data_IF_138757241996
#
_entry.id   IF_138757241996
#
_cell.length_a   1.000
_cell.length_b   1.000
_cell.length_c   1.000
_cell.angle_alpha   90.00
_cell.angle_beta   90.00
_cell.angle_gamma   90.00
#
_symmetry.space_group_name_H-M   'P 1'
#
loop_
_entity.id
_entity.type
_entity.pdbx_description
1 polymer ?
#
# COMPACT_ATOMS: atom_id res chain seq x y z
N UNK A 1 -0.80 14.94 11.44
CA UNK A 1 0.12 14.86 10.81
C UNK A 1 1.21 14.76 12.18
N UNK A 2 1.09 16.46 12.87
CA UNK A 2 2.31 16.81 13.93
C UNK A 2 2.72 15.41 15.26
N UNK A 3 1.54 14.93 15.35
CA UNK A 3 1.78 13.43 16.26
C UNK A 3 2.86 12.13 15.47
N UNK A 4 2.77 12.18 14.29
CA UNK A 4 3.92 11.29 13.71
C UNK A 4 5.27 12.06 13.71
N UNK A 5 5.00 13.30 13.71
CA UNK A 5 6.94 13.89 13.21
C UNK A 5 7.52 13.80 14.33
N UNK A 6 6.90 14.22 15.92
CA UNK A 6 7.04 14.17 16.88
C UNK A 6 7.79 12.79 17.71
N UNK A 7 6.77 11.97 17.05
CA UNK A 7 7.80 10.65 17.28
C UNK A 7 8.64 10.02 16.73
N UNK A 8 8.95 10.51 15.07
CA UNK A 8 10.18 10.45 14.32
C UNK A 8 11.17 11.32 14.93
N UNK A 9 11.05 12.39 15.67
CA UNK A 9 12.28 13.53 16.03
C UNK A 9 12.32 12.73 16.86
N UNK A 10 11.90 12.13 17.93
CA UNK A 10 12.48 11.27 19.23
C UNK A 10 12.86 9.82 19.03
N UNK A 11 13.38 9.45 17.54
CA UNK A 11 13.70 8.37 16.54
C UNK A 11 12.93 7.31 17.12
N UNK A 12 11.63 6.98 16.68
CA UNK A 12 10.82 5.67 17.08
C UNK A 12 11.25 5.35 15.64
N UNK A 13 11.68 3.94 16.15
CA UNK A 13 12.03 3.04 14.95
C UNK A 13 11.09 2.48 13.75
N UNK A 14 10.01 2.06 14.69
CA UNK A 14 8.64 1.78 13.93
C UNK A 14 7.43 3.16 14.69
N UNK A 15 6.48 2.92 13.71
CA UNK A 15 5.56 3.70 13.59
C UNK A 15 4.16 2.60 13.91
N UNK A 16 3.05 3.12 14.56
CA UNK A 16 1.80 2.13 14.58
C UNK A 16 0.51 2.51 14.42
N UNK A 17 -0.13 2.11 13.71
CA UNK A 17 -1.60 2.84 12.98
C UNK A 17 -2.67 1.80 13.14
N UNK A 18 -3.81 2.30 13.36
CA UNK A 18 -4.95 1.78 13.43
C UNK A 18 -5.52 2.40 12.04
N UNK A 19 -5.66 1.46 11.28
CA UNK A 19 -6.71 1.77 9.66
C UNK A 19 -8.32 1.50 9.71
N UNK A 20 -8.75 2.85 9.17
CA UNK A 20 -10.70 2.66 9.23
C UNK A 20 -10.69 2.83 7.84
N UNK A 21 -11.93 3.16 7.39
CA UNK A 21 -12.22 3.04 5.97
C UNK A 21 -13.12 4.18 5.85
N UNK A 22 -13.55 5.57 4.67
CA UNK A 22 -13.92 6.45 4.73
C UNK A 22 -15.12 5.59 3.38
N UNK A 23 -16.56 6.24 3.29
CA UNK A 23 -17.54 5.80 2.22
C UNK A 23 -16.91 6.27 1.22
N UNK A 24 -15.82 7.59 0.67
CA UNK A 24 -15.14 7.37 -0.94
C UNK A 24 -13.84 6.59 -0.65
N UNK A 25 -13.89 5.86 0.11
CA UNK A 25 -12.37 4.61 0.15
C UNK A 25 -11.05 4.95 0.31
N UNK A 26 -10.89 6.44 1.11
CA UNK A 26 -9.70 6.42 1.65
C UNK A 26 -9.28 5.69 3.02
N UNK A 27 -8.39 5.15 3.09
CA UNK A 27 -8.06 4.81 4.06
C UNK A 27 -7.06 5.93 5.20
N UNK A 28 -7.57 5.39 6.11
CA UNK A 28 -7.62 6.93 7.17
C UNK A 28 -6.68 6.07 8.48
N UNK A 29 -6.06 7.04 9.28
CA UNK A 29 -5.50 6.82 10.61
C UNK A 29 -6.20 7.11 11.66
N UNK A 30 -6.82 5.88 11.73
CA UNK A 30 -7.90 6.60 13.44
C UNK A 30 -7.86 4.95 14.02
N UNK A 31 -7.93 5.27 15.33
CA UNK A 31 -8.01 4.15 16.34
C UNK A 31 -9.42 3.94 16.40
N UNK A 32 -10.53 4.73 16.54
CA UNK A 32 -11.61 4.84 16.98
C UNK A 32 -12.49 5.02 15.57
N UNK A 33 -13.48 4.27 15.29
CA UNK A 33 -14.75 4.32 14.28
C UNK A 33 -15.27 4.92 14.27
N UNK A 34 -15.57 5.60 15.36
CA UNK A 34 -16.94 6.40 15.49
C UNK A 34 -16.15 8.13 16.04
N UNK A 35 -16.36 9.25 15.48
CA UNK A 35 -15.32 10.09 15.39
C UNK A 35 -16.08 11.13 17.02
N UNK A 36 -17.16 10.67 17.68
CA UNK A 36 -17.22 11.33 18.92
C UNK A 36 -16.24 11.95 19.44
N UNK A 37 -15.47 10.68 19.92
CA UNK A 37 -14.41 10.96 21.27
C UNK A 37 -13.69 12.33 21.07
N UNK A 38 -13.34 11.81 19.36
CA UNK A 38 -11.80 12.43 18.50
C UNK A 38 -12.41 14.08 18.38
N UNK A 39 -13.83 14.36 17.82
CA UNK A 39 -14.25 15.63 17.56
C UNK A 39 -15.55 16.07 17.48
N UNK A 40 -16.20 15.00 18.19
CA UNK A 40 -17.71 15.69 19.11
C UNK A 40 -18.76 15.10 18.18
N UNK A 41 -17.98 14.99 16.70
CA UNK A 41 -19.50 14.47 15.82
C UNK A 41 -19.49 12.54 15.97
N UNK A 42 -20.92 12.48 16.63
CA UNK A 42 -21.43 11.13 16.33
C UNK A 42 -21.82 10.88 15.09
N UNK A 43 -20.55 10.39 14.58
CA UNK A 43 -20.63 9.59 13.07
C UNK A 43 -19.82 8.50 12.84
N UNK A 44 -19.82 7.34 12.35
CA UNK A 44 -19.27 6.51 11.86
C UNK A 44 -17.96 7.00 10.72
N UNK A 45 -16.30 6.73 10.55
CA UNK A 45 -16.26 7.18 9.73
C UNK A 45 -16.65 7.02 8.39
N UNK A 46 -17.04 5.45 8.07
CA UNK A 46 -17.32 4.75 6.98
C UNK A 46 -18.78 5.82 6.49
N UNK A 47 -19.17 5.99 7.32
CA UNK A 47 -21.08 7.05 6.46
C UNK A 47 -20.09 8.63 6.13
N UNK A 48 -18.89 9.20 6.22
CA UNK A 48 -18.44 9.99 5.40
C UNK A 48 -17.22 10.02 4.14
N UNK A 49 -17.09 10.97 2.98
CA UNK A 49 -16.01 11.02 2.20
C UNK A 49 -14.57 11.55 3.53
N UNK A 50 -13.07 11.46 2.60
CA UNK A 50 -12.22 11.93 3.66
C UNK A 50 -12.36 13.45 3.85
N UNK A 51 -12.68 13.93 2.74
CA UNK A 51 -12.91 15.48 2.60
C UNK A 51 -14.26 16.54 3.59
N UNK A 52 -15.35 15.32 4.34
CA UNK A 52 -15.93 15.82 5.25
C UNK A 52 -15.77 15.96 6.69
N UNK A 53 -14.68 15.12 6.76
CA UNK A 53 -13.86 14.66 8.13
C UNK A 53 -13.72 15.84 8.97
N UNK A 54 -14.29 15.53 10.14
CA UNK A 54 -14.36 16.70 10.97
C UNK A 54 -12.99 17.29 11.48
N UNK A 55 -12.15 18.24 12.15
CA UNK A 55 -11.03 18.23 12.71
C UNK A 55 -11.46 17.26 14.04
N UNK A 56 -9.66 17.17 14.80
CA UNK A 56 -9.95 17.03 15.83
C UNK A 56 -10.35 18.48 17.17
N UNK A 57 -10.35 17.64 18.12
CA UNK A 57 -11.04 18.39 19.56
C UNK A 57 -9.69 19.36 19.60
N UNK A 58 -9.61 20.53 20.08
CA UNK A 58 -8.85 21.42 20.12
C UNK A 58 -7.82 20.74 21.92
N UNK A 59 -8.41 20.18 22.36
CA UNK A 59 -7.89 19.13 23.84
C UNK A 59 -8.48 17.77 23.57
N UNK A 60 -7.65 16.95 23.16
CA UNK A 60 -7.84 15.30 23.15
C UNK A 60 -7.38 14.61 24.20
N UNK A 61 -7.83 13.72 24.92
CA UNK A 61 -7.90 13.12 26.18
C UNK A 61 -7.21 11.56 25.73
N UNK A 62 -6.23 10.95 26.18
CA UNK A 62 -5.27 10.27 25.53
C UNK A 62 -6.35 9.15 26.39
N UNK A 63 -6.39 7.80 24.90
CA UNK A 63 -7.34 6.82 25.09
C UNK A 63 -6.49 6.28 26.45
N UNK A 64 -5.12 5.68 26.50
CA UNK A 64 -4.75 4.82 27.57
C UNK A 64 -4.37 5.52 28.45
N UNK A 65 -4.27 6.90 29.14
CA UNK A 65 -4.06 7.94 30.01
C UNK A 65 -4.95 8.78 30.06
N UNK A 66 -6.38 8.38 30.87
CA UNK A 66 -7.35 8.96 31.43
C UNK A 66 -7.28 10.54 32.34
N UNK A 67 -7.29 11.32 31.85
CA UNK A 67 -7.62 12.69 32.78
C UNK A 67 -5.89 13.50 32.11
N UNK A 68 -5.09 12.92 30.84
CA UNK A 68 -4.33 13.14 30.17
C UNK A 68 -4.61 13.82 29.06
N UNK A 69 -4.28 15.08 28.73
CA UNK A 69 -4.76 15.75 27.18
C UNK A 69 -3.89 16.25 26.15
N UNK A 70 -3.93 16.19 24.98
CA UNK A 70 -2.84 16.18 23.67
C UNK A 70 -3.11 17.18 23.08
N UNK A 71 -2.54 18.25 22.48
CA UNK A 71 -2.31 19.24 22.36
C UNK A 71 -1.97 19.02 20.71
N UNK A 72 -2.47 19.94 19.70
CA UNK A 72 -2.13 19.85 18.36
C UNK A 72 -2.58 21.33 17.57
N UNK A 73 -1.38 22.14 16.80
CA UNK A 73 -1.54 22.73 15.97
C UNK A 73 -2.26 22.26 14.37
N UNK A 74 -2.04 21.06 13.90
CA UNK A 74 -3.02 20.68 13.14
C UNK A 74 -3.30 19.42 13.43
N UNK A 75 -4.56 19.98 13.50
CA UNK A 75 -6.35 19.13 13.89
C UNK A 75 -6.62 18.16 12.78
N UNK A 76 -6.22 18.02 11.09
CA UNK A 76 -6.76 17.25 10.63
C UNK A 76 -6.40 15.87 10.89
N UNK A 77 -7.55 15.09 9.93
CA UNK A 77 -7.69 13.87 9.96
C UNK A 77 -6.73 13.35 8.78
N UNK A 78 -5.60 12.36 8.93
CA UNK A 78 -4.84 12.12 7.95
C UNK A 78 -4.64 10.66 7.14
N UNK A 79 -4.75 10.75 5.87
CA UNK A 79 -4.81 9.48 4.96
C UNK A 79 -3.52 8.45 5.25
N UNK A 80 -3.49 7.25 5.20
CA UNK A 80 -2.51 6.75 5.08
C UNK A 80 -1.45 6.79 4.43
N UNK A 81 -2.24 7.49 3.06
CA UNK A 81 -1.12 7.62 1.89
C UNK A 81 -0.27 8.80 2.03
N UNK A 82 -0.56 9.76 2.75
CA UNK A 82 -0.31 10.72 3.42
C UNK A 82 1.09 10.14 4.19
N UNK A 83 1.01 9.29 5.17
CA UNK A 83 2.03 9.19 6.32
C UNK A 83 3.02 8.37 5.06
N UNK A 84 2.93 7.58 4.18
CA UNK A 84 3.31 6.27 3.27
C UNK A 84 4.11 7.80 2.33
N UNK A 85 3.66 8.63 1.88
CA UNK A 85 4.13 9.34 1.41
C UNK A 85 5.46 10.27 2.17
N UNK A 86 5.49 10.83 3.29
CA UNK A 86 6.14 11.47 4.07
C UNK A 86 7.32 10.86 4.63
N UNK A 87 6.95 9.46 4.82
CA UNK A 87 8.00 8.76 5.68
C UNK A 87 7.90 7.41 4.61
N UNK A 88 8.73 7.23 3.52
CA UNK A 88 8.77 6.08 2.41
C UNK A 88 9.44 4.76 2.64
N UNK A 89 10.53 5.58 4.29
CA UNK A 89 11.24 4.21 4.37
C UNK A 89 11.42 3.68 6.15
N UNK A 90 10.65 4.58 6.54
CA UNK A 90 10.29 3.83 8.09
C UNK A 90 9.58 2.80 8.23
N UNK A 91 9.89 1.79 9.00
CA UNK A 91 8.96 0.71 9.15
C UNK A 91 7.28 1.31 9.58
N UNK A 92 6.29 0.57 9.54
CA UNK A 92 5.37 0.96 10.21
C UNK A 92 4.39 -0.72 10.63
N UNK A 93 3.93 -0.40 11.37
CA UNK A 93 2.72 -1.60 12.10
C UNK A 93 1.59 -1.29 11.64
N UNK A 94 0.52 -1.99 11.06
CA UNK A 94 -0.72 -1.59 10.63
C UNK A 94 -1.85 -2.29 10.89
N UNK A 95 -2.81 -1.77 12.02
CA UNK A 95 -4.17 -2.62 12.44
C UNK A 95 -4.91 -2.75 11.84
N UNK A 96 -5.84 -3.65 11.47
CA UNK A 96 -7.05 -4.38 10.47
C UNK A 96 -7.87 -4.52 11.64
N UNK A 97 -8.93 -3.87 12.65
CA UNK A 97 -9.61 -4.08 13.57
C UNK A 97 -11.10 -5.09 13.07
N UNK A 98 -11.28 -4.50 12.07
CA UNK A 98 -12.89 -4.84 11.47
C UNK A 98 -12.53 -6.29 10.36
N UNK A 99 -13.32 -6.88 9.94
CA UNK A 99 -13.28 -7.86 8.60
C UNK A 99 -13.95 -6.65 7.71
N UNK A 100 -12.81 -6.06 7.51
CA UNK A 100 -13.76 -5.42 5.69
C UNK A 100 -12.60 -5.57 4.64
N UNK A 101 -13.28 -6.30 3.74
CA UNK A 101 -12.25 -6.91 2.74
C UNK A 101 -11.35 -5.65 1.72
N UNK A 102 -12.32 -4.70 1.84
CA UNK A 102 -12.41 -3.63 0.48
C UNK A 102 -11.00 -2.43 1.58
N UNK A 103 -10.99 -2.34 2.98
CA UNK A 103 -9.82 -1.79 3.38
C UNK A 103 -8.28 -2.45 3.48
N UNK A 104 -8.44 -4.18 3.51
CA UNK A 104 -7.62 -5.24 3.08
C UNK A 104 -6.93 -4.62 1.89
N UNK A 105 -7.75 -5.21 0.77
CA UNK A 105 -7.23 -5.01 -0.19
C UNK A 105 -6.57 -3.41 -0.81
N UNK A 106 -7.18 -2.01 0.08
CA UNK A 106 -7.02 -1.38 -0.12
C UNK A 106 -5.42 -0.95 0.20
N UNK A 107 -5.19 -1.12 2.12
CA UNK A 107 -4.10 -1.23 2.01
C UNK A 107 -3.43 -2.37 1.35
N UNK A 108 -3.09 -3.39 1.32
CA UNK A 108 -2.23 -4.34 0.32
C UNK A 108 -1.95 -3.91 -1.12
N UNK A 109 -2.80 -2.85 -1.57
CA UNK A 109 -2.34 -2.53 -2.88
C UNK A 109 -1.40 -1.03 -2.57
N UNK A 110 -1.82 -0.65 -1.61
CA UNK A 110 -0.85 0.75 -1.42
C UNK A 110 0.66 0.37 -0.64
N UNK A 111 0.48 -0.62 -0.26
CA UNK A 111 1.74 -1.06 0.44
C UNK A 111 2.40 -1.98 -0.97
N UNK A 112 2.39 -1.98 -1.62
CA UNK A 112 3.14 -2.45 -2.82
C UNK A 112 3.17 -1.18 -3.74
N UNK A 113 2.20 -0.18 -4.11
CA UNK A 113 2.45 0.53 -4.59
C UNK A 113 3.40 1.93 -4.29
N UNK A 114 3.60 1.73 -3.12
CA UNK A 114 4.89 2.32 -2.56
C UNK A 114 5.94 1.48 -1.84
N UNK A 115 5.88 0.29 -2.57
CA UNK A 115 7.01 -0.95 -2.82
C UNK A 115 7.62 -0.40 -1.26
N UNK A 116 6.76 -0.94 -0.28
CA UNK A 116 6.99 -1.18 0.97
C UNK A 116 6.60 -2.27 1.91
N UNK A 117 6.06 -3.40 1.03
CA UNK A 117 5.72 -4.36 1.75
C UNK A 117 6.67 -5.35 2.63
N UNK A 118 7.75 -4.97 2.65
CA UNK A 118 8.83 -5.93 3.45
C UNK A 118 9.01 -4.77 4.96
N UNK A 119 8.70 -3.54 5.07
CA UNK A 119 8.60 -2.92 6.05
C UNK A 119 7.53 -2.76 6.61
N UNK A 120 6.39 -3.38 6.03
CA UNK A 120 5.04 -2.94 6.65
C UNK A 120 4.63 -3.95 7.09
N UNK A 121 4.30 -4.41 8.77
CA UNK A 121 4.34 -5.21 9.30
C UNK A 121 2.26 -5.05 9.18
N UNK A 122 1.42 -6.14 9.08
CA UNK A 122 0.14 -6.31 9.25
C UNK A 122 -0.29 -6.78 10.92
N UNK A 123 -1.13 -6.08 11.43
CA UNK A 123 -1.62 -6.53 13.00
C UNK A 123 -3.01 -6.43 13.20
N UNK A 124 -3.75 -7.72 13.51
CA UNK A 124 -5.00 -7.40 13.78
C UNK A 124 -5.48 -8.12 15.44
N UNK A 125 -6.05 -8.16 16.15
CA UNK A 125 -6.63 -8.53 17.52
C UNK A 125 -7.18 -10.13 16.85
N UNK A 126 -7.49 -10.05 15.96
CA UNK A 126 -8.60 -11.25 15.09
C UNK A 126 -7.84 -12.14 14.49
N UNK A 127 -7.73 -13.49 14.72
CA UNK A 127 -6.87 -14.21 14.16
C UNK A 127 -8.23 -14.46 12.31
N UNK A 128 -8.83 -14.47 12.84
CA UNK A 128 -9.59 -14.50 11.32
C UNK A 128 -9.52 -13.58 10.10
N UNK A 129 -9.01 -12.18 10.50
CA UNK A 129 -8.64 -11.20 9.83
C UNK A 129 -7.47 -11.52 9.49
N UNK A 130 -6.25 -11.91 10.39
CA UNK A 130 -4.98 -12.19 10.14
C UNK A 130 -4.91 -12.83 9.31
N UNK A 131 -5.47 -14.35 8.84
CA UNK A 131 -6.15 -14.87 8.02
C UNK A 131 -5.88 -14.39 6.36
N UNK A 132 -6.54 -13.23 6.56
CA UNK A 132 -7.44 -12.60 5.16
C UNK A 132 -6.62 -11.47 4.89
N UNK A 133 -5.49 -10.80 5.63
CA UNK A 133 -4.40 -9.64 5.48
C UNK A 133 -3.26 -11.08 4.72
N UNK A 134 -3.13 -11.94 5.13
CA UNK A 134 -1.94 -12.67 4.84
C UNK A 134 -2.77 -13.20 3.41
N UNK A 135 -3.93 -13.49 3.18
CA UNK A 135 -3.99 -13.83 1.58
C UNK A 135 -4.01 -12.89 0.94
N UNK A 136 -4.35 -11.77 1.12
CA UNK A 136 -4.59 -10.50 0.22
C UNK A 136 -3.06 -10.25 -0.31
N UNK A 137 -2.28 -10.20 0.83
CA UNK A 137 -0.24 -10.14 0.13
C UNK A 137 -0.02 -11.41 -0.68
N UNK A 138 -0.47 -12.85 -0.35
CA UNK A 138 -0.01 -14.04 -1.36
C UNK A 138 -0.54 -13.68 -2.70
N UNK A 139 -1.90 -13.67 -2.47
CA UNK A 139 -2.94 -13.48 -4.09
C UNK A 139 -1.99 -13.17 -5.59
N UNK A 140 -1.02 -11.81 -5.11
CA UNK A 140 -0.59 -10.60 -5.71
C UNK A 140 1.09 -11.09 -6.50
N UNK A 141 1.68 -11.73 -4.86
CA UNK A 141 2.99 -12.46 -5.25
C UNK A 141 3.04 -13.71 -6.02
N UNK A 142 1.93 -14.34 -6.01
CA UNK A 142 1.46 -15.22 -7.43
C UNK A 142 1.09 -14.75 -8.58
N UNK A 143 0.93 -13.34 -8.87
CA UNK A 143 0.42 -12.79 -9.87
C UNK A 143 1.79 -12.34 -10.34
N UNK A 144 2.49 -11.60 -9.55
CA UNK A 144 4.04 -11.20 -9.61
C UNK A 144 5.01 -11.94 -10.62
N UNK A 145 4.95 -13.28 -9.70
CA UNK A 145 5.67 -14.89 -10.27
C UNK A 145 5.43 -15.26 -11.76
N UNK A 146 4.04 -15.25 -11.61
CA UNK A 146 3.16 -15.35 -12.97
C UNK A 146 4.06 -14.06 -13.88
N UNK A 147 3.92 -13.19 -13.89
CA UNK A 147 3.39 -12.16 -14.67
C UNK A 147 5.48 -11.99 -15.17
N UNK A 148 6.18 -12.00 -14.30
CA UNK A 148 7.67 -12.10 -14.11
C UNK A 148 7.99 -13.66 -15.29
N UNK A 149 7.66 -14.55 -15.15
CA UNK A 149 7.90 -15.64 -15.68
C UNK A 149 7.31 -15.92 -17.16
N UNK A 150 5.96 -15.04 -17.78
CA UNK A 150 5.80 -14.62 -18.40
C UNK A 150 6.29 -13.62 -19.56
N UNK A 151 7.33 -12.90 -18.76
CA UNK A 151 8.04 -11.49 -19.66
C UNK A 151 9.35 -12.34 -19.69
N UNK A 152 9.97 -13.15 -19.10
CA UNK A 152 10.94 -13.83 -19.09
C UNK A 152 10.95 -15.17 -20.06
N UNK A 153 9.36 -15.49 -20.09
CA UNK A 153 9.92 -16.34 -21.49
C UNK A 153 9.20 -16.40 -23.12
N UNK A 154 9.21 -14.94 -22.67
CA UNK A 154 8.70 -13.92 -24.07
C UNK A 154 10.47 -13.65 -24.12
N UNK A 155 11.51 -13.29 -23.00
CA UNK A 155 12.81 -13.42 -23.80
C UNK A 155 13.57 -14.14 -23.98
N UNK A 156 13.00 -15.45 -23.54
CA UNK A 156 13.43 -16.90 -23.65
C UNK A 156 12.99 -17.34 -25.39
N UNK A 157 12.21 -16.75 -25.60
CA UNK A 157 11.83 -17.04 -26.98
C UNK A 157 12.19 -16.35 -28.41
N UNK A 158 13.03 -14.78 -27.74
CA UNK A 158 13.96 -13.88 -28.61
C UNK A 158 15.43 -14.73 -28.01
N UNK A 159 16.18 -15.56 -27.38
CA UNK A 159 17.05 -16.11 -27.18
C UNK A 159 17.21 -17.46 -27.54
N UNK A 160 16.11 -18.38 -28.51
CA UNK A 160 16.34 -19.85 -29.02
C UNK A 160 17.18 -19.55 -30.29
N UNK A 161 18.48 -19.64 -30.56
CA UNK A 161 18.87 -19.86 -31.96
C UNK A 161 18.27 -20.92 -32.34
N UNK A 162 18.08 -20.46 -33.89
CA UNK A 162 17.17 -21.46 -34.55
C UNK A 162 18.04 -22.84 -34.32
N UNK A 163 17.23 -24.01 -33.75
CA UNK A 163 17.47 -25.46 -34.67
C UNK A 163 16.14 -25.71 -35.62
N UNK A 164 16.35 -25.55 -37.12
CA UNK A 164 15.98 -25.93 -37.48
C UNK A 164 17.46 -26.46 -38.89
N UNK A 165 17.45 -27.27 -39.06
CA UNK A 165 18.06 -27.99 -39.99
C UNK A 165 17.55 -28.82 -41.20
N UNK A 166 17.69 -29.10 -42.19
CA UNK A 166 17.85 -28.43 -43.73
C UNK A 166 16.54 -29.25 -44.43
N UNK A 167 15.72 -29.14 -44.63
CA UNK A 167 14.70 -29.84 -45.63
C UNK A 167 14.26 -28.62 -46.69
N UNK A 168 14.13 -28.71 -48.13
CA UNK A 168 14.54 -28.53 -49.31
C UNK A 168 12.49 -27.83 -49.69
N UNK A 169 12.18 -27.33 -50.82
CA UNK A 169 11.03 -26.42 -50.98
C UNK A 169 10.97 -25.22 -50.53
N UNK A 170 11.45 -23.90 -51.68
CA UNK A 170 11.11 -24.09 -52.88
C UNK A 170 10.96 -22.57 -53.06
N UNK A 171 11.23 -22.11 -54.72
CA UNK A 171 11.52 -20.62 -54.86
C UNK A 171 10.72 -19.53 -54.91
N UNK A 172 11.26 -18.42 -54.51
CA UNK A 172 10.54 -16.87 -54.62
C UNK A 172 10.13 -16.28 -53.73
N UNK A 173 10.80 -14.91 -52.99
CA UNK A 173 11.53 -13.66 -53.19
C UNK A 173 11.99 -13.30 -52.17
N UNK A 174 13.34 -12.31 -52.32
CA UNK A 174 13.60 -11.56 -51.66
C UNK A 174 14.14 -10.78 -52.35
N UNK A 175 13.92 -9.42 -52.21
CA UNK A 175 14.47 -8.72 -50.81
C UNK A 175 14.23 -6.94 -50.90
N UNK A 176 14.16 -6.81 -49.34
CA UNK A 176 15.04 -5.24 -49.30
C UNK A 176 14.78 -4.88 -47.44
N UNK A 177 16.08 -5.29 -46.85
CA UNK A 177 16.45 -5.44 -45.39
C UNK A 177 17.68 -4.96 -45.60
N UNK A 178 18.39 -3.76 -46.35
CA UNK A 178 19.33 -3.29 -46.09
C UNK A 178 19.65 -2.05 -45.28
N UNK A 179 20.59 -2.22 -44.22
CA UNK A 179 21.02 -0.73 -43.30
C UNK A 179 20.66 -1.27 -41.89
N UNK A 180 21.99 -2.09 -40.97
CA UNK A 180 22.39 -1.90 -39.65
C UNK A 180 22.76 -0.46 -39.92
N UNK A 181 22.58 0.12 -38.87
CA UNK A 181 23.72 0.32 -37.80
C UNK A 181 23.44 0.23 -36.09
N UNK A 182 23.51 -0.91 -34.96
CA UNK A 182 25.04 -0.39 -34.56
C UNK A 182 25.13 0.28 -33.17
N UNK A 183 25.74 -0.34 -32.08
CA UNK A 183 26.33 0.06 -30.95
C UNK A 183 25.35 0.24 -29.56
N UNK A 184 25.93 -0.39 -28.69
CA UNK A 184 26.77 -0.14 -27.26
C UNK A 184 25.94 0.15 -26.30
N UNK A 185 25.17 -0.58 -25.22
CA UNK A 185 25.16 -0.85 -23.74
C UNK A 185 26.43 -0.20 -23.02
N UNK A 186 26.26 0.22 -21.95
CA UNK A 186 26.84 0.18 -20.30
C UNK A 186 25.83 -0.73 -19.33
#
# INVERSE_FOLDING_TARGET
MEAIENSMAQRADLLEFDCQLTRDGVVVVSHDKNLSRQSGLNKDINTLDFAQLPLYKEELEIYFSPGHFAHGSDRHMISLEDVFQKFPRTPMCLEIKEKNEELIHKVANMARRFNRNEITIWTSEKNSIMKRCKAALEVKRAQQQLRRSRDNAWADFFLLPHFFGPGRWGEQDIPFWEQMPGCFFP
#
